data_IF_147750410147
#
_entry.id   IF_147750410147
#
_cell.length_a   1.000
_cell.length_b   1.000
_cell.length_c   1.000
_cell.angle_alpha   90.00
_cell.angle_beta   90.00
_cell.angle_gamma   90.00
#
_symmetry.space_group_name_H-M   'P 1'
#
loop_
_entity.id
_entity.type
_entity.pdbx_description
1 polymer ?
#
# COMPACT_ATOMS: atom_id res chain seq x y z
N UNK A 1 4.56 -13.49 -1.33
CA UNK A 1 4.88 -12.74 -2.63
C UNK A 1 3.21 -13.32 -3.93
N UNK A 2 2.78 -14.38 -4.04
CA UNK A 2 2.22 -15.50 -5.03
C UNK A 2 0.91 -14.54 -4.00
N UNK A 3 0.22 -14.93 -3.23
CA UNK A 3 -1.00 -14.41 -2.73
C UNK A 3 -1.12 -13.32 -2.56
N UNK A 4 -0.29 -12.34 -2.51
CA UNK A 4 -0.19 -10.85 -2.57
C UNK A 4 -0.56 -10.24 -3.87
N UNK A 5 0.14 -10.77 -4.88
CA UNK A 5 -0.11 -10.40 -6.49
C UNK A 5 -1.79 -11.03 -6.81
N UNK A 6 -2.01 -12.39 -6.20
CA UNK A 6 -2.96 -12.97 -7.04
C UNK A 6 -4.36 -11.82 -6.16
N UNK A 7 -4.20 -11.79 -4.68
CA UNK A 7 -5.10 -10.65 -4.28
C UNK A 7 -5.11 -9.18 -5.08
N UNK A 8 -4.24 -8.41 -5.14
CA UNK A 8 -4.13 -7.44 -5.99
C UNK A 8 -4.74 -7.74 -7.14
N UNK A 9 -4.85 -8.52 -8.31
CA UNK A 9 -5.24 -8.97 -8.98
C UNK A 9 -7.13 -8.81 -9.66
N UNK A 10 -7.18 -9.97 -8.25
CA UNK A 10 -8.50 -10.19 -7.85
C UNK A 10 -9.44 -8.56 -7.36
N UNK A 11 -8.72 -7.97 -6.53
CA UNK A 11 -9.14 -6.36 -6.30
C UNK A 11 -9.55 -5.58 -6.85
N UNK A 12 -8.72 -5.68 -8.49
CA UNK A 12 -8.57 -4.69 -9.16
C UNK A 12 -9.46 -5.02 -10.35
N UNK A 13 -9.77 -6.26 -10.46
CA UNK A 13 -10.88 -6.67 -11.34
C UNK A 13 -12.26 -7.10 -10.42
N UNK A 14 -12.28 -7.40 -9.60
CA UNK A 14 -13.74 -6.93 -8.82
C UNK A 14 -14.24 -5.96 -8.48
N UNK A 15 -13.40 -4.27 -8.45
CA UNK A 15 -13.90 -2.91 -8.01
C UNK A 15 -13.01 -1.84 -8.58
N UNK A 16 -12.44 -2.12 -9.90
CA UNK A 16 -11.49 -1.45 -10.57
C UNK A 16 -10.45 -0.33 -9.67
N UNK A 17 -9.85 0.44 -10.09
CA UNK A 17 -8.91 1.31 -9.66
C UNK A 17 -8.85 2.53 -9.80
N UNK A 18 -10.25 3.35 -10.50
CA UNK A 18 -10.01 4.42 -11.15
C UNK A 18 -10.22 5.41 -9.78
N UNK A 19 -10.80 5.22 -8.62
CA UNK A 19 -10.80 5.67 -7.46
C UNK A 19 -10.23 5.25 -6.03
N UNK A 20 -9.07 4.98 -6.17
CA UNK A 20 -8.21 4.24 -4.98
C UNK A 20 -8.82 4.71 -3.75
N UNK A 21 -9.57 5.80 -3.55
CA UNK A 21 -9.93 6.55 -1.94
C UNK A 21 -11.50 5.51 -1.42
N UNK A 22 -12.41 5.23 -3.04
CA UNK A 22 -13.56 4.65 -3.05
C UNK A 22 -13.18 3.39 -2.73
N UNK A 23 -12.04 2.94 -3.44
CA UNK A 23 -11.59 1.36 -3.16
C UNK A 23 -11.04 0.94 -2.12
N UNK A 24 -10.42 2.12 -1.28
CA UNK A 24 -9.95 1.66 0.44
C UNK A 24 -10.89 1.32 1.24
N UNK A 25 -12.00 2.71 0.80
CA UNK A 25 -13.03 2.39 2.01
C UNK A 25 -14.16 1.09 1.59
N UNK A 26 -14.40 1.03 0.26
CA UNK A 26 -15.18 -0.82 0.53
C UNK A 26 -14.28 -1.83 0.83
N UNK A 27 -12.48 -1.78 1.17
CA UNK A 27 -11.79 -2.32 1.74
C UNK A 27 -11.55 -2.07 3.24
N UNK A 28 -12.90 -1.21 3.54
CA UNK A 28 -12.46 -1.48 4.95
C UNK A 28 -11.15 -0.37 5.74
N UNK A 29 -11.23 0.67 4.64
CA UNK A 29 -9.79 1.36 5.26
C UNK A 29 -10.48 3.04 4.36
N UNK A 30 -9.91 3.93 5.37
CA UNK A 30 -10.61 5.28 4.64
C UNK A 30 -8.35 5.66 4.77
N UNK A 31 -9.16 7.28 3.79
CA UNK A 31 -7.91 8.10 2.90
C UNK A 31 -8.18 9.28 3.71
N UNK A 32 -7.30 9.49 4.02
CA UNK A 32 -7.24 11.13 4.57
C UNK A 32 -5.85 11.65 4.10
N UNK A 33 -6.42 13.26 4.02
CA UNK A 33 -4.94 14.20 3.44
C UNK A 33 -5.23 15.26 4.58
N UNK A 34 -4.09 14.82 5.06
CA UNK A 34 -3.20 15.99 6.31
C UNK A 34 -1.71 16.18 5.79
N UNK A 35 -1.44 17.19 5.98
CA UNK A 35 0.31 17.80 5.79
C UNK A 35 1.23 17.03 6.79
N UNK A 36 1.80 16.37 6.20
CA UNK A 36 2.65 15.47 7.05
C UNK A 36 4.56 16.23 6.97
N UNK A 37 4.29 17.24 6.57
CA UNK A 37 5.88 17.35 6.55
C UNK A 37 6.92 17.64 5.31
N UNK A 38 8.08 17.55 6.20
CA UNK A 38 9.09 17.29 4.70
C UNK A 38 9.32 15.59 4.22
N UNK A 39 9.57 15.15 5.34
CA UNK A 39 10.12 13.76 5.16
C UNK A 39 8.91 12.47 5.23
N UNK A 40 7.96 12.59 6.09
CA UNK A 40 7.03 11.11 6.03
C UNK A 40 5.81 11.94 4.62
N UNK A 41 5.86 11.00 3.91
CA UNK A 41 4.67 11.26 2.76
C UNK A 41 3.28 9.97 2.83
N UNK A 42 3.23 9.20 3.72
CA UNK A 42 1.86 8.66 3.68
C UNK A 42 2.31 7.86 5.62
N UNK A 43 1.51 7.62 6.23
CA UNK A 43 1.16 7.10 7.49
C UNK A 43 0.11 6.00 7.55
N UNK A 44 -0.10 4.70 7.77
CA UNK A 44 -0.86 3.71 7.88
C UNK A 44 -1.34 3.68 9.46
N UNK A 45 -2.13 3.94 9.89
CA UNK A 45 -2.71 4.35 11.53
C UNK A 45 -3.64 2.83 11.79
N UNK A 46 -2.86 1.71 12.19
CA UNK A 46 -3.80 0.57 12.08
C UNK A 46 -5.10 0.39 12.61
N UNK A 47 -4.88 0.83 14.13
CA UNK A 47 -6.36 1.01 14.62
C UNK A 47 -7.27 1.13 14.25
N UNK A 48 -7.20 2.55 13.96
CA UNK A 48 -8.29 3.38 12.78
C UNK A 48 -8.56 2.58 12.02
N UNK A 49 -7.81 2.13 11.18
CA UNK A 49 -7.63 1.47 9.53
C UNK A 49 -7.60 2.96 8.69
N UNK A 50 -6.80 3.84 9.00
CA UNK A 50 -7.08 5.13 8.07
C UNK A 50 -5.28 5.38 7.84
N UNK A 51 -5.26 5.60 6.29
CA UNK A 51 -4.45 5.65 5.56
C UNK A 51 -3.96 7.60 5.16
N UNK A 52 -3.74 7.70 6.30
CA UNK A 52 -2.96 9.42 5.71
C UNK A 52 -1.91 9.57 4.79
N UNK A 53 -1.85 10.85 3.84
CA UNK A 53 -1.10 10.77 2.59
C UNK A 53 -0.82 12.45 2.89
N UNK A 54 0.27 13.08 2.10
CA UNK A 54 0.37 14.32 2.34
C UNK A 54 -0.39 14.63 1.50
N UNK A 55 -1.30 15.77 0.95
CA UNK A 55 -2.08 16.42 0.15
C UNK A 55 -0.94 16.96 -0.83
N UNK A 56 0.00 17.55 -0.63
CA UNK A 56 1.01 17.61 -1.85
C UNK A 56 1.44 17.45 -2.65
N UNK A 57 1.40 16.13 -2.89
CA UNK A 57 1.98 14.87 -3.56
C UNK A 57 1.61 14.99 -5.10
N UNK A 58 2.63 14.72 -6.27
CA UNK A 58 2.07 14.29 -7.59
C UNK A 58 1.15 12.98 -7.59
N UNK A 59 -0.09 13.34 -8.69
CA UNK A 59 -1.00 11.98 -8.18
C UNK A 59 -0.35 10.74 -8.69
N UNK A 60 0.39 10.64 -9.14
CA UNK A 60 0.88 9.01 -9.39
C UNK A 60 1.84 8.67 -8.12
N UNK A 61 1.97 9.69 -7.16
CA UNK A 61 3.00 9.13 -5.86
C UNK A 61 1.49 9.15 -5.03
N UNK A 62 0.62 9.51 -4.93
CA UNK A 62 -0.42 9.66 -3.73
C UNK A 62 -1.33 8.50 -3.99
N UNK A 63 -1.07 8.19 -5.71
CA UNK A 63 -1.89 6.56 -5.97
C UNK A 63 -1.31 5.55 -5.19
N UNK A 64 0.41 5.74 -5.72
CA UNK A 64 1.21 4.38 -5.13
C UNK A 64 0.96 4.53 -3.75
N UNK A 65 1.19 5.59 -3.31
CA UNK A 65 1.09 5.71 -1.70
C UNK A 65 -0.38 4.66 -1.20
N UNK A 66 -1.17 5.32 -1.58
CA UNK A 66 -2.93 4.66 -0.86
C UNK A 66 -2.69 3.26 -1.25
N UNK A 67 -2.29 2.23 -2.55
CA UNK A 67 -2.20 1.51 -2.65
C UNK A 67 -1.28 0.60 -1.62
N UNK A 68 -0.09 1.23 -1.69
CA UNK A 68 0.79 0.56 -0.41
C UNK A 68 0.08 0.75 0.87
N UNK A 69 -0.14 2.04 1.71
CA UNK A 69 -1.15 2.10 2.45
C UNK A 69 -2.28 0.87 2.78
N UNK A 70 -3.28 0.50 1.65
CA UNK A 70 -4.00 -0.17 1.53
C UNK A 70 -3.44 -1.79 1.73
N UNK A 71 -1.91 -2.09 1.70
CA UNK A 71 -1.63 -3.42 1.60
C UNK A 71 -1.47 -3.31 3.02
N UNK A 72 -0.72 -2.05 4.07
CA UNK A 72 -0.75 -2.52 5.21
C UNK A 72 -2.06 -2.94 5.88
N UNK A 73 -3.18 -2.30 5.76
CA UNK A 73 -4.08 -2.85 6.16
C UNK A 73 -4.90 -4.32 6.04
N UNK A 74 -4.69 -4.85 4.25
CA UNK A 74 -5.37 -6.02 4.32
C UNK A 74 -4.12 -7.27 4.73
N UNK A 75 -3.10 -6.93 4.65
CA UNK A 75 -1.78 -7.98 4.83
C UNK A 75 -1.45 -8.02 6.34
N UNK A 76 -1.07 -6.81 6.83
CA UNK A 76 -0.39 -6.51 7.96
C UNK A 76 -1.11 -5.87 9.34
N UNK A 77 -1.96 -5.63 9.14
CA UNK A 77 -3.02 -4.99 10.18
C UNK A 77 -3.46 -6.07 11.59
N UNK A 78 -3.11 -7.31 11.69
CA UNK A 78 -2.35 -8.52 12.61
C UNK A 78 -1.34 -8.46 13.17
N UNK A 79 -0.32 -7.57 12.38
CA UNK A 79 0.96 -7.97 12.86
C UNK A 79 1.19 -6.91 14.20
N UNK A 80 2.00 -7.26 15.22
CA UNK A 80 2.34 -6.84 16.38
C UNK A 80 3.86 -6.51 15.49
N UNK A 81 3.83 -5.07 15.01
CA UNK A 81 5.00 -4.53 14.39
C UNK A 81 5.06 -2.92 15.07
N UNK A 82 5.82 -2.39 15.82
CA UNK A 82 5.93 -1.16 15.85
C UNK A 82 6.87 -0.50 14.81
N UNK A 83 6.05 0.26 13.80
CA UNK A 83 6.89 1.32 12.83
C UNK A 83 7.41 2.14 13.90
N UNK A 84 7.10 2.74 14.42
CA UNK A 84 7.48 3.57 15.46
C UNK A 84 8.31 2.92 16.71
N UNK A 85 9.69 2.03 16.04
CA UNK A 85 11.28 2.18 16.87
C UNK A 85 10.69 1.17 18.31
N UNK A 86 10.73 0.01 18.48
CA UNK A 86 11.02 -0.86 19.85
C UNK A 86 12.35 -1.23 19.79
N UNK A 87 13.60 -0.74 19.97
CA UNK A 87 14.87 -1.64 19.87
C UNK A 87 15.67 -2.27 20.70
N UNK A 88 14.62 -2.77 21.31
CA UNK A 88 14.82 -4.09 22.22
C UNK A 88 15.13 -5.54 21.54
N UNK A 89 14.46 -5.28 20.27
CA UNK A 89 14.23 -6.80 19.50
C UNK A 89 14.65 -6.33 18.19
N UNK A 90 15.37 -6.21 17.99
CA UNK A 90 16.29 -5.30 16.69
C UNK A 90 16.57 -5.99 15.30
N UNK A 91 16.38 -7.50 15.55
CA UNK A 91 16.90 -7.95 13.96
C UNK A 91 15.85 -8.37 14.09
N UNK A 92 14.50 -9.32 14.62
CA UNK A 92 13.37 -10.19 13.99
C UNK A 92 12.35 -9.09 13.68
N UNK A 93 12.47 -7.89 14.26
CA UNK A 93 11.17 -6.84 14.03
C UNK A 93 12.17 -6.01 12.42
N UNK A 94 13.53 -5.95 12.69
CA UNK A 94 14.18 -5.29 10.97
C UNK A 94 13.55 -6.41 9.77
N UNK A 95 13.88 -7.48 10.16
CA UNK A 95 13.54 -8.45 8.74
C UNK A 95 11.90 -8.44 8.60
N UNK A 96 11.09 -8.57 9.71
CA UNK A 96 9.91 -8.71 9.41
C UNK A 96 9.21 -7.31 8.60
N UNK A 97 9.65 -6.15 9.65
CA UNK A 97 9.10 -5.17 8.74
C UNK A 97 9.57 -4.99 7.29
N UNK A 98 11.04 -4.63 6.91
CA UNK A 98 11.81 -5.46 5.51
C UNK A 98 10.84 -5.71 4.68
N UNK A 99 10.08 -7.35 5.49
CA UNK A 99 9.55 -8.34 4.03
C UNK A 99 7.79 -7.74 4.13
N UNK A 100 7.15 -6.93 4.93
CA UNK A 100 5.90 -6.57 4.89
C UNK A 100 6.35 -4.61 4.13
N UNK A 101 7.14 -4.57 3.96
CA UNK A 101 7.35 -3.36 3.14
C UNK A 101 7.27 -3.58 1.82
N UNK A 102 8.00 -4.48 1.50
CA UNK A 102 8.88 -5.41 0.32
C UNK A 102 6.88 -5.93 -0.26
N UNK A 103 6.37 -6.87 0.37
CA UNK A 103 5.00 -6.87 0.42
C UNK A 103 3.97 -5.90 0.00
N UNK A 104 3.92 -4.82 0.54
CA UNK A 104 3.26 -3.81 0.41
C UNK A 104 3.76 -2.86 -1.50
N UNK A 105 4.90 -3.29 -1.21
CA UNK A 105 5.57 -2.80 -2.54
C UNK A 105 5.12 -3.62 -3.89
N UNK A 106 4.73 -4.78 -3.41
CA UNK A 106 4.89 -5.78 -4.82
C UNK A 106 2.94 -5.77 -5.24
N UNK A 107 2.17 -5.39 -3.62
CA UNK A 107 0.80 -5.56 -3.90
C UNK A 107 0.40 -4.15 -4.63
N UNK A 108 1.52 -3.06 -4.49
CA UNK A 108 0.68 -1.56 -5.29
C UNK A 108 1.20 -1.56 -6.66
N UNK A 109 2.38 -2.21 -7.07
CA UNK A 109 2.85 -2.32 -8.04
C UNK A 109 1.61 -3.44 -8.82
N UNK A 110 1.16 -4.46 -8.59
CA UNK A 110 0.36 -5.43 -9.52
C UNK A 110 -0.76 -4.56 -9.40
N UNK A 111 -1.33 -4.07 -8.33
CA UNK A 111 -2.41 -3.29 -8.26
C UNK A 111 -3.15 -2.25 -9.47
N UNK A 112 -2.14 -1.53 -9.73
CA UNK A 112 -1.95 0.03 -10.24
C UNK A 112 -1.22 -0.35 -11.48
N UNK A 113 -0.67 -1.38 -11.97
CA UNK A 113 0.04 -1.77 -13.25
C UNK A 113 -0.72 -3.31 -13.59
N UNK A 114 -1.04 -3.48 -14.18
CA UNK A 114 -1.42 -4.27 -14.54
C UNK A 114 -0.62 -5.39 -15.47
N UNK A 115 -0.48 -7.02 -15.39
CA UNK A 115 0.66 -7.42 -16.24
C UNK A 115 0.38 -7.15 -17.68
N UNK A 116 -1.07 -7.42 -18.20
CA UNK A 116 -1.46 -7.73 -19.11
C UNK A 116 -1.18 -6.32 -20.24
N UNK A 117 -1.86 -5.51 -19.76
CA UNK A 117 -1.60 -3.37 -20.32
C UNK A 117 0.33 -3.90 -20.30
N UNK A 118 0.98 -4.21 -18.91
CA UNK A 118 2.17 -4.15 -19.71
C UNK A 118 2.56 -4.65 -20.33
N UNK A 119 2.36 -5.47 -20.71
CA UNK A 119 2.97 -6.72 -21.53
C UNK A 119 2.65 -6.46 -23.34
N UNK A 120 1.36 -5.97 -23.03
CA UNK A 120 1.42 -5.17 -24.25
C UNK A 120 2.14 -4.07 -25.08
N UNK A 121 2.02 -3.10 -23.59
CA UNK A 121 3.57 -2.13 -24.31
C UNK A 121 4.81 -2.52 -24.53
N UNK A 122 5.37 -3.67 -23.81
CA UNK A 122 6.97 -4.24 -24.19
C UNK A 122 6.58 -4.74 -24.65
N UNK A 123 5.60 -5.28 -25.75
CA UNK A 123 5.73 -5.76 -27.24
C UNK A 123 5.68 -4.92 -28.55
N UNK A 124 5.51 -3.92 -28.36
CA UNK A 124 5.24 -2.40 -29.39
C UNK A 124 7.13 -1.52 -29.16
N UNK A 125 7.68 -2.19 -28.58
CA UNK A 125 9.06 -1.88 -28.50
C UNK A 125 9.95 -2.73 -28.89
#
# INVERSE_FOLDING_TARGET
MRHIIEKANEIREKYGIDDLELLASKLGAEVVELPLGRIIKEVYIKDEGVIVIDPNLHPCKKRHLIAHGLAHHLFHRSAKVNYFLDERDNRFNYWKQRRQEKEAEVFAAYLLIPEDKLNEKLRED
#
